data_IF_176793249332
#
_entry.id   IF_176793249332
#
_cell.length_a   1.000
_cell.length_b   1.000
_cell.length_c   1.000
_cell.angle_alpha   90.00
_cell.angle_beta   90.00
_cell.angle_gamma   90.00
#
_symmetry.space_group_name_H-M   'P 1'
#
loop_
_entity.id
_entity.type
_entity.pdbx_description
1 polymer ?
#
# COMPACT_ATOMS: atom_id res chain seq x y z
N UNK A 1 -2.21 -3.86 38.27
CA UNK A 1 -1.86 -3.42 36.78
C UNK A 1 -1.08 -2.11 36.77
N UNK A 2 -0.07 -2.20 36.26
CA UNK A 2 0.45 -0.55 36.06
C UNK A 2 0.53 0.36 35.43
N UNK A 3 0.38 1.40 35.52
CA UNK A 3 -0.69 2.67 34.74
C UNK A 3 0.50 2.60 33.34
N UNK A 4 1.96 2.36 33.44
CA UNK A 4 2.66 2.05 32.30
C UNK A 4 2.32 1.53 31.44
N UNK A 5 1.55 0.06 31.90
CA UNK A 5 1.11 -0.94 31.09
C UNK A 5 0.06 -0.89 30.26
N UNK A 6 -0.67 0.07 31.07
CA UNK A 6 -1.83 0.43 30.37
C UNK A 6 -1.76 1.34 29.08
N UNK A 7 -1.31 2.43 29.42
CA UNK A 7 -0.66 3.13 28.44
C UNK A 7 -0.33 2.69 27.65
N UNK A 8 1.22 1.82 27.38
CA UNK A 8 1.85 0.75 26.54
C UNK A 8 0.53 0.63 25.31
N UNK A 9 -0.37 -0.15 26.09
CA UNK A 9 -1.50 -0.93 25.36
C UNK A 9 -2.15 -0.28 24.21
N UNK A 10 -2.17 1.22 25.08
CA UNK A 10 -3.52 1.80 24.21
C UNK A 10 -2.70 2.61 23.03
N UNK A 11 -1.39 2.82 22.95
CA UNK A 11 -0.13 3.18 22.09
C UNK A 11 -0.24 2.36 21.18
N UNK A 12 -0.15 0.81 21.51
CA UNK A 12 0.14 -0.03 20.54
C UNK A 12 -1.12 -0.53 20.02
N UNK A 13 -2.46 -0.34 20.32
CA UNK A 13 -3.78 -0.53 20.01
C UNK A 13 -3.60 0.34 19.25
N UNK A 14 -3.35 1.70 19.15
CA UNK A 14 -3.85 2.87 18.14
C UNK A 14 -2.78 2.73 17.05
N UNK A 15 -1.25 1.98 17.20
CA UNK A 15 -0.28 1.90 15.96
C UNK A 15 -0.56 1.06 15.30
N UNK A 16 -1.22 -0.44 15.69
CA UNK A 16 -1.98 -1.22 14.94
C UNK A 16 -3.24 -0.89 14.34
N UNK A 17 -3.93 -0.15 14.88
CA UNK A 17 -5.06 0.77 13.85
C UNK A 17 -4.34 0.69 12.87
N UNK A 18 -3.40 2.13 12.91
CA UNK A 18 -3.16 3.18 11.74
C UNK A 18 -2.36 2.02 10.64
N UNK A 19 -1.47 1.00 10.97
CA UNK A 19 -0.24 0.33 9.98
C UNK A 19 -1.71 -0.17 9.48
N UNK A 20 -2.54 -0.87 10.37
CA UNK A 20 -3.36 -2.05 9.18
C UNK A 20 -4.50 -1.47 8.45
N UNK A 21 -4.51 -0.01 8.54
CA UNK A 21 -5.43 1.12 7.13
C UNK A 21 -4.33 1.14 6.28
N UNK A 22 -3.11 1.84 6.68
CA UNK A 22 -1.88 2.01 5.94
C UNK A 22 -1.77 0.85 4.93
N UNK A 23 -1.91 -0.90 5.36
CA UNK A 23 -1.85 -2.02 4.98
C UNK A 23 -3.01 -2.58 3.82
N UNK A 24 -3.68 -1.98 4.30
CA UNK A 24 -5.09 -2.03 3.22
C UNK A 24 -5.08 -1.14 2.01
N UNK A 25 -4.43 0.16 2.65
CA UNK A 25 -4.72 1.25 1.62
C UNK A 25 -3.44 0.55 0.58
N UNK A 26 -2.03 0.27 0.52
CA UNK A 26 -1.17 -0.07 -0.33
C UNK A 26 -1.24 -1.10 -1.08
N UNK A 27 -2.05 -2.97 -0.63
CA UNK A 27 -2.74 -3.56 -1.09
C UNK A 27 -3.74 -3.10 -1.95
N UNK A 28 -4.70 -2.29 -2.29
CA UNK A 28 -5.92 -1.84 -2.69
C UNK A 28 -5.03 -0.66 -3.79
N UNK A 29 -4.24 -0.12 -3.44
CA UNK A 29 -3.41 0.63 -4.51
C UNK A 29 -2.64 -0.12 -5.90
N UNK A 30 -1.71 -1.23 -5.27
CA UNK A 30 -1.33 -1.75 -5.59
C UNK A 30 -1.93 -3.07 -7.03
N UNK A 31 -3.13 -3.24 -5.82
CA UNK A 31 -4.42 -3.93 -7.10
C UNK A 31 -5.27 -3.21 -8.11
N UNK A 32 -5.30 -1.12 -7.66
CA UNK A 32 -5.62 -1.07 -8.64
C UNK A 32 -4.52 -0.34 -9.59
N UNK A 33 -3.81 -0.72 -9.43
CA UNK A 33 -2.50 0.23 -10.65
C UNK A 33 -2.70 -0.90 -11.94
N UNK A 34 -1.97 -2.83 -11.01
CA UNK A 34 -2.17 -3.59 -12.02
C UNK A 34 -3.18 -3.47 -12.91
N UNK A 35 -4.89 -3.19 -12.04
CA UNK A 35 -6.28 -3.06 -13.44
C UNK A 35 -6.07 -2.15 -13.93
N UNK A 36 -5.48 -1.03 -13.99
CA UNK A 36 -5.26 0.17 -14.78
C UNK A 36 -4.19 0.09 -15.41
N UNK A 37 -3.21 -0.75 -15.52
CA UNK A 37 -2.30 -0.74 -16.74
C UNK A 37 -2.90 -2.09 -17.53
N UNK A 38 -3.68 -2.92 -17.19
CA UNK A 38 -4.26 -3.75 -18.14
C UNK A 38 -5.52 -3.59 -18.60
N UNK A 39 -6.39 -2.53 -18.05
CA UNK A 39 -7.45 -1.89 -19.04
C UNK A 39 -7.23 -1.29 -19.96
N UNK A 40 -5.90 -0.13 -19.60
CA UNK A 40 -5.25 0.44 -21.10
C UNK A 40 -4.65 -0.06 -22.03
N UNK A 41 -4.40 -1.15 -21.66
CA UNK A 41 -3.57 -2.30 -23.09
C UNK A 41 -4.94 -3.08 -23.52
N UNK A 42 -5.86 -2.89 -22.97
CA UNK A 42 -7.43 -3.80 -23.77
C UNK A 42 -7.25 -2.54 -24.18
N UNK A 43 -7.52 -1.26 -24.85
CA UNK A 43 -7.82 -0.03 -25.59
C UNK A 43 -9.18 0.92 -24.53
N UNK A 44 -9.16 0.63 -23.18
CA UNK A 44 -9.49 1.78 -22.77
C UNK A 44 -8.93 3.17 -22.62
N UNK A 45 -8.54 4.27 -23.45
CA UNK A 45 -8.36 5.14 -23.49
C UNK A 45 -8.73 6.19 -22.33
N UNK A 46 -9.77 6.09 -22.01
CA UNK A 46 -9.83 6.77 -20.99
C UNK A 46 -9.46 6.99 -19.89
N UNK A 47 -8.58 5.98 -19.49
CA UNK A 47 -7.36 5.99 -18.24
C UNK A 47 -5.73 6.81 -18.48
N UNK A 48 -6.22 8.11 -18.80
CA UNK A 48 -4.76 8.57 -19.10
C UNK A 48 -3.64 8.41 -17.83
N UNK A 49 -2.26 8.09 -18.14
CA UNK A 49 -1.88 7.56 -17.02
C UNK A 49 -0.43 8.81 -17.37
N UNK A 50 -0.31 9.84 -16.76
CA UNK A 50 0.96 10.85 -17.02
C UNK A 50 1.88 10.17 -16.17
N UNK A 51 3.12 10.53 -16.38
CA UNK A 51 4.20 10.75 -15.60
C UNK A 51 4.71 12.21 -14.86
N UNK A 52 4.39 13.18 -15.33
CA UNK A 52 4.18 14.77 -15.28
C UNK A 52 2.72 15.27 -15.51
N UNK A 53 2.63 16.42 -15.04
CA UNK A 53 1.67 17.25 -15.72
C UNK A 53 2.07 17.61 -16.98
N UNK A 54 1.00 17.32 -18.15
CA UNK A 54 1.46 17.38 -19.68
C UNK A 54 1.97 16.01 -20.73
N UNK A 55 3.11 15.08 -19.25
CA UNK A 55 3.68 14.32 -19.80
C UNK A 55 2.98 13.33 -19.95
N UNK A 56 2.23 12.49 -21.26
CA UNK A 56 1.21 11.53 -21.56
C UNK A 56 2.40 10.00 -21.53
N UNK A 57 1.87 9.20 -20.48
CA UNK A 57 2.71 7.97 -20.82
C UNK A 57 2.40 7.17 -22.12
N UNK A 58 3.51 6.89 -22.59
CA UNK A 58 2.70 6.03 -23.86
C UNK A 58 2.40 4.47 -23.91
N UNK A 59 1.32 4.04 -24.02
CA UNK A 59 0.86 2.57 -24.01
C UNK A 59 1.61 1.53 -23.92
N UNK A 60 2.81 1.60 -24.74
CA UNK A 60 3.95 0.99 -24.24
C UNK A 60 4.34 0.77 -22.89
N UNK A 61 4.94 1.91 -22.19
CA UNK A 61 5.43 1.72 -21.56
C UNK A 61 4.13 1.76 -19.68
N UNK A 62 2.91 1.75 -20.13
CA UNK A 62 1.94 1.72 -19.45
C UNK A 62 2.08 0.17 -18.18
N UNK A 63 2.21 -0.94 -18.72
CA UNK A 63 2.08 -2.04 -18.50
C UNK A 63 3.63 -2.50 -17.60
N UNK A 64 4.57 -2.06 -17.90
CA UNK A 64 6.37 -1.99 -17.54
C UNK A 64 5.98 -1.28 -15.86
N UNK A 65 5.48 0.13 -16.09
CA UNK A 65 5.07 1.15 -14.82
C UNK A 65 4.07 0.32 -14.05
N UNK A 66 3.24 0.03 -14.41
CA UNK A 66 2.29 -0.70 -13.64
C UNK A 66 2.70 -1.58 -12.98
N UNK A 67 3.23 -2.56 -13.54
CA UNK A 67 4.34 -3.97 -12.65
C UNK A 67 5.06 -3.01 -11.83
N UNK A 68 6.20 -2.44 -12.11
CA UNK A 68 7.00 -1.91 -10.87
C UNK A 68 6.28 -0.70 -9.83
N UNK A 69 5.67 -0.02 -10.16
CA UNK A 69 4.50 0.39 -8.72
C UNK A 69 4.29 -0.33 -8.37
N UNK A 70 3.62 -1.71 -8.71
CA UNK A 70 2.29 -2.43 -8.02
C UNK A 70 3.37 -3.25 -7.07
N UNK A 71 4.89 -3.72 -7.58
CA UNK A 71 6.07 -4.74 -6.96
C UNK A 71 6.10 -4.27 -5.97
N UNK A 72 6.71 -2.45 -6.19
CA UNK A 72 7.21 -1.96 -4.89
C UNK A 72 6.05 -1.75 -3.86
N UNK A 73 4.60 -1.59 -4.01
CA UNK A 73 4.31 -1.19 -3.27
C UNK A 73 3.47 -2.52 -2.51
N UNK A 74 3.38 -3.30 -3.06
CA UNK A 74 3.69 -5.19 -2.54
C UNK A 74 4.31 -5.09 -1.65
N UNK A 75 5.73 -4.99 -1.96
CA UNK A 75 6.82 -4.60 -1.56
C UNK A 75 6.73 -3.81 0.19
N UNK A 76 6.47 -2.87 -0.14
CA UNK A 76 5.60 -1.93 0.96
C UNK A 76 4.87 -2.48 1.70
N UNK A 77 4.31 -2.88 1.34
CA UNK A 77 3.27 -3.61 2.41
C UNK A 77 3.69 -4.85 3.07
N UNK A 78 4.27 -5.47 2.28
CA UNK A 78 5.30 -6.67 3.24
C UNK A 78 6.07 -5.78 5.22
N UNK A 79 6.84 -5.09 4.65
CA UNK A 79 7.53 -4.24 5.85
C UNK A 79 6.17 -3.51 6.50
N UNK A 80 5.06 -3.36 6.68
CA UNK A 80 4.27 -2.78 7.30
C UNK A 80 3.64 -3.76 7.88
N UNK A 81 3.46 -5.14 7.51
CA UNK A 81 2.77 -6.05 7.79
C UNK A 81 3.64 -6.76 8.98
N UNK A 82 5.13 -6.69 8.76
CA UNK A 82 6.08 -7.36 9.61
C UNK A 82 5.94 -6.11 10.84
N UNK A 83 5.42 -4.99 10.22
CA UNK A 83 5.66 -4.36 11.89
C UNK A 83 4.44 -4.23 12.46
N UNK A 84 2.94 -4.62 12.15
CA UNK A 84 1.96 -4.56 12.83
C UNK A 84 1.91 -5.53 13.85
N UNK A 85 2.63 -7.02 13.25
CA UNK A 85 3.11 -8.44 13.84
C UNK A 85 4.36 -7.76 15.20
N UNK A 86 5.03 -7.38 14.81
CA UNK A 86 5.41 -6.81 15.77
C UNK A 86 5.05 -6.04 16.94
N UNK A 87 4.27 -5.05 16.51
CA UNK A 87 3.26 -4.55 17.58
C UNK A 87 2.71 -5.09 18.35
N UNK A 88 1.68 -6.29 17.64
CA UNK A 88 1.12 -7.28 18.33
C UNK A 88 1.58 -7.81 18.87
N UNK A 89 2.44 -8.61 18.75
CA UNK A 89 3.49 -9.29 19.28
C UNK A 89 3.91 -8.74 20.89
N UNK A 90 4.23 -7.53 21.05
CA UNK A 90 4.49 -6.85 22.12
C UNK A 90 3.38 -6.03 23.00
N UNK A 91 2.09 -6.28 22.28
CA UNK A 91 0.58 -5.98 22.93
C UNK A 91 0.04 -6.78 23.79
N UNK A 92 0.29 -8.37 23.54
CA UNK A 92 0.18 -9.69 24.09
C UNK A 92 1.01 -9.85 24.97
N UNK A 93 2.54 -9.10 25.18
CA UNK A 93 3.12 -9.06 26.87
C UNK A 93 3.02 -8.21 28.14
#
# INVERSE_FOLDING_TARGET
MTVKKLLSAFFYSLTILVFSVLYAGLVLSSLIILLSGILRTIGFEQIKMNIWYGVELPVVLSIPVALLFSIFLFYCSKYVKRSIKFCVEKAKF
#
